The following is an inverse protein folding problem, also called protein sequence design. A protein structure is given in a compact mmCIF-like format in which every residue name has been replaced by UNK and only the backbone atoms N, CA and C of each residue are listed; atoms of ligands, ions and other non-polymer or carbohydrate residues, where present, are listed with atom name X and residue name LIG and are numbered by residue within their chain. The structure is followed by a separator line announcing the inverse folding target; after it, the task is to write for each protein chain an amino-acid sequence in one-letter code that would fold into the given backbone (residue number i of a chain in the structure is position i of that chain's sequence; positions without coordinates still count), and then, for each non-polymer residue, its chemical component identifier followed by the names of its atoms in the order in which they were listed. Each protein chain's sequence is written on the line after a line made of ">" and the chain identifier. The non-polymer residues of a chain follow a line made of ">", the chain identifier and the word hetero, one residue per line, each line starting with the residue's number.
data_IF_153699178685
#
_entry.id   IF_153699178685
#
_cell.length_a   1.000
_cell.length_b   1.000
_cell.length_c   1.000
_cell.angle_alpha   90.00
_cell.angle_beta   90.00
_cell.angle_gamma   90.00
#
_symmetry.space_group_name_H-M   'P 1'
#
loop_
_entity.id
_entity.type
_entity.pdbx_description
1 polymer ?
#
# COMPACT_ATOMS: atom_id res chain seq x y z
N UNK A 1 13.38 35.46 52.47
CA UNK A 1 14.57 34.45 51.67
C UNK A 1 14.03 34.20 50.62
N UNK A 2 13.75 34.55 49.83
CA UNK A 2 13.31 34.57 48.27
C UNK A 2 14.30 33.48 47.69
N UNK A 3 14.12 32.40 46.99
CA UNK A 3 14.92 31.64 46.63
C UNK A 3 14.65 31.87 44.51
N UNK A 4 16.17 32.41 44.42
CA UNK A 4 15.76 33.03 42.61
C UNK A 4 15.82 31.82 42.14
N UNK A 5 15.42 31.53 40.68
CA UNK A 5 14.49 30.54 40.20
C UNK A 5 15.75 30.64 38.84
N UNK A 6 16.93 30.58 38.23
CA UNK A 6 17.90 30.15 37.57
C UNK A 6 17.04 29.44 36.19
N UNK A 7 16.47 30.21 35.25
CA UNK A 7 15.73 29.62 34.16
C UNK A 7 17.10 29.52 33.18
N UNK A 8 17.10 28.88 32.48
CA UNK A 8 18.03 28.49 31.42
C UNK A 8 17.61 29.47 29.78
N UNK A 9 17.95 30.38 29.35
CA UNK A 9 17.62 30.83 27.89
C UNK A 9 17.66 29.79 26.96
N UNK A 10 16.05 29.63 26.35
CA UNK A 10 16.18 29.13 25.09
C UNK A 10 16.20 29.99 23.46
N UNK A 11 16.47 30.63 24.11
CA UNK A 11 16.95 32.30 22.62
C UNK A 11 18.18 31.58 21.83
N UNK A 12 17.13 31.02 20.98
CA UNK A 12 18.29 30.09 20.11
C UNK A 12 19.81 30.96 19.75
N UNK A 13 20.60 30.12 19.43
CA UNK A 13 22.10 30.50 19.49
C UNK A 13 21.99 30.75 17.66
N UNK A 14 23.00 31.39 17.25
CA UNK A 14 23.08 31.50 15.79
C UNK A 14 23.06 30.30 14.72
N UNK A 15 22.15 31.32 14.02
CA UNK A 15 22.00 30.08 12.99
C UNK A 15 23.07 29.63 12.02
N UNK A 16 22.32 28.13 12.02
CA UNK A 16 23.12 27.36 11.42
C UNK A 16 24.20 28.03 9.80
N UNK A 17 24.91 28.72 9.57
CA UNK A 17 24.83 29.15 8.57
C UNK A 17 26.14 28.52 8.08
N UNK A 18 26.14 27.48 8.68
CA UNK A 18 27.65 26.88 7.89
C UNK A 18 26.64 25.47 6.89
N UNK A 19 26.69 25.70 5.76
CA UNK A 19 25.97 24.59 4.74
C UNK A 19 27.38 23.43 4.50
N UNK A 20 27.35 22.46 5.23
CA UNK A 20 28.55 21.78 5.10
C UNK A 20 28.93 20.79 3.45
N UNK A 21 27.43 21.16 2.62
CA UNK A 21 27.57 21.05 1.20
C UNK A 21 28.55 21.97 0.21
N UNK A 22 28.66 23.49 0.90
CA UNK A 22 28.92 24.64 0.02
C UNK A 22 30.43 24.34 -0.64
N UNK A 23 31.23 23.74 -0.16
CA UNK A 23 32.76 22.81 -0.52
C UNK A 23 32.78 22.02 -1.31
N UNK A 24 31.42 21.19 -1.57
CA UNK A 24 31.57 20.81 -2.32
C UNK A 24 31.75 20.71 -4.07
N UNK A 25 32.36 20.31 -4.86
CA UNK A 25 32.91 21.06 -6.49
C UNK A 25 31.69 19.46 -7.04
N UNK A 26 30.53 20.78 -7.77
CA UNK A 26 29.50 19.52 -8.84
C UNK A 26 30.18 19.28 -10.11
N UNK A 27 31.49 19.20 -10.36
CA UNK A 27 31.69 19.25 -11.11
C UNK A 27 32.49 17.95 -11.64
N UNK A 28 31.61 17.20 -12.73
CA UNK A 28 32.12 15.73 -12.97
C UNK A 28 30.78 15.10 -12.60
N UNK A 29 29.81 15.12 -12.03
CA UNK A 29 28.48 14.28 -11.73
C UNK A 29 28.16 14.34 -13.16
N UNK A 30 27.90 13.20 -13.35
CA UNK A 30 27.01 12.74 -15.21
C UNK A 30 25.60 13.55 -14.92
N UNK A 31 25.44 14.29 -15.83
CA UNK A 31 24.13 14.92 -15.40
C UNK A 31 22.77 14.19 -16.30
N UNK A 32 21.84 14.59 -15.69
CA UNK A 32 21.27 13.53 -15.23
C UNK A 32 20.68 13.10 -16.64
N UNK A 33 20.32 11.79 -17.30
CA UNK A 33 20.18 11.48 -18.16
C UNK A 33 18.68 12.27 -18.80
N UNK A 34 18.57 13.05 -20.08
CA UNK A 34 17.58 13.93 -20.13
C UNK A 34 16.77 12.40 -20.34
N UNK A 35 15.91 11.97 -19.66
CA UNK A 35 14.33 11.82 -19.21
C UNK A 35 13.08 12.57 -19.76
N UNK A 36 13.39 12.74 -21.20
CA UNK A 36 12.49 13.72 -21.77
C UNK A 36 11.43 13.58 -21.25
N UNK A 37 10.80 14.24 -20.25
CA UNK A 37 9.28 14.52 -19.44
C UNK A 37 8.02 14.22 -20.17
N UNK A 38 7.77 13.82 -21.55
CA UNK A 38 6.95 13.34 -22.72
C UNK A 38 6.97 11.85 -22.12
N UNK A 39 6.31 11.35 -20.69
CA UNK A 39 5.87 10.36 -20.32
C UNK A 39 4.66 10.96 -19.56
N UNK A 40 3.36 11.78 -20.02
CA UNK A 40 2.42 11.73 -20.00
C UNK A 40 2.04 10.37 -20.44
N UNK A 41 2.04 9.50 -18.99
CA UNK A 41 1.04 8.17 -18.75
C UNK A 41 -0.13 8.61 -18.38
N UNK A 42 -0.59 8.94 -19.87
CA UNK A 42 -2.51 9.65 -19.97
C UNK A 42 -2.62 7.89 -20.17
N UNK A 43 -2.91 7.31 -19.09
CA UNK A 43 -3.25 5.54 -18.93
C UNK A 43 -4.62 5.64 -19.74
N UNK A 44 -4.45 5.63 -20.83
CA UNK A 44 -5.66 5.17 -22.19
C UNK A 44 -6.01 3.62 -21.54
N UNK A 45 -6.26 3.28 -20.48
CA UNK A 45 -6.55 1.64 -19.93
C UNK A 45 -7.85 1.66 -20.54
N UNK A 46 -7.88 0.57 -22.23
CA UNK A 46 -8.43 0.08 -22.37
C UNK A 46 -9.27 -0.43 -21.66
N UNK A 47 -10.91 -0.21 -21.44
CA UNK A 47 -11.39 -0.60 -20.64
C UNK A 47 -11.67 -2.34 -21.31
N UNK A 48 -10.77 -2.61 -20.70
CA UNK A 48 -11.00 -4.08 -20.84
C UNK A 48 -11.81 -5.17 -20.50
N UNK A 49 -12.55 -5.35 -20.99
CA UNK A 49 -14.13 -5.95 -20.86
C UNK A 49 -13.69 -7.07 -19.37
N UNK A 50 -15.12 -6.35 -18.74
CA UNK A 50 -14.65 -6.25 -17.38
C UNK A 50 -15.79 -7.44 -16.36
N UNK A 51 -15.57 -8.79 -16.97
CA UNK A 51 -16.47 -9.83 -16.27
C UNK A 51 -15.28 -10.73 -16.40
N UNK A 52 -14.58 -10.79 -15.60
CA UNK A 52 -13.82 -11.78 -14.65
C UNK A 52 -14.31 -12.92 -14.08
N UNK A 53 -15.62 -12.19 -13.61
CA UNK A 53 -16.62 -12.80 -12.82
C UNK A 53 -16.66 -12.74 -11.54
N UNK A 54 -17.64 -13.64 -10.52
CA UNK A 54 -18.31 -13.27 -8.99
C UNK A 54 -16.90 -13.88 -8.00
N UNK A 55 -16.56 -12.69 -7.19
CA UNK A 55 -15.70 -13.51 -6.07
C UNK A 55 -16.61 -13.07 -4.88
N UNK A 56 -16.37 -14.02 -4.11
CA UNK A 56 -16.67 -13.41 -2.38
C UNK A 56 -15.89 -13.07 -1.28
N UNK A 57 -16.20 -12.01 -0.67
CA UNK A 57 -15.28 -11.71 0.49
C UNK A 57 -15.80 -12.08 1.39
N UNK A 58 -15.17 -12.62 2.53
CA UNK A 58 -15.77 -13.31 3.95
C UNK A 58 -14.63 -12.71 4.61
N UNK A 59 -15.49 -12.55 5.97
CA UNK A 59 -14.54 -12.40 6.94
C UNK A 59 -14.81 -13.08 8.33
N UNK A 60 -13.53 -14.00 8.45
CA UNK A 60 -13.32 -14.79 9.48
C UNK A 60 -12.80 -14.76 10.99
N UNK A 61 -13.29 -14.48 11.67
CA UNK A 61 -13.37 -14.14 13.44
C UNK A 61 -13.33 -15.52 13.96
N UNK A 62 -13.55 -16.84 13.77
CA UNK A 62 -14.05 -17.86 14.57
C UNK A 62 -12.46 -18.57 14.38
N UNK A 63 -12.12 -19.08 15.68
CA UNK A 63 -10.53 -19.75 16.29
C UNK A 63 -9.35 -18.40 16.03
N UNK A 64 -9.69 -17.98 15.80
CA UNK A 64 -8.68 -16.51 15.37
C UNK A 64 -7.98 -16.19 16.46
N UNK A 65 -8.38 -16.27 17.66
CA UNK A 65 -7.95 -15.66 19.02
C UNK A 65 -8.13 -14.14 19.07
N UNK A 66 -9.74 -13.94 18.75
CA UNK A 66 -10.43 -11.94 18.23
C UNK A 66 -9.68 -11.08 17.17
N UNK A 67 -8.99 -12.05 16.49
CA UNK A 67 -7.71 -11.56 15.01
C UNK A 67 -9.41 -11.70 14.06
N UNK A 68 -9.73 -10.70 13.16
CA UNK A 68 -10.28 -11.07 12.45
C UNK A 68 -9.45 -11.31 11.02
N UNK A 69 -9.65 -12.01 9.89
CA UNK A 69 -8.86 -11.93 8.72
C UNK A 69 -10.14 -12.16 7.65
N UNK A 70 -9.49 -10.82 6.60
CA UNK A 70 -10.62 -11.17 5.41
C UNK A 70 -10.16 -12.06 4.25
N UNK A 71 -10.90 -13.26 4.26
CA UNK A 71 -10.78 -14.44 3.01
C UNK A 71 -11.40 -14.05 1.57
N UNK A 72 -10.28 -13.56 1.06
CA UNK A 72 -11.73 -13.73 -0.69
C UNK A 72 -11.49 -15.35 -1.28
N UNK A 73 -12.66 -15.77 -1.44
CA UNK A 73 -13.46 -17.10 -2.29
C UNK A 73 -13.71 -16.81 -3.54
N UNK A 74 -14.28 -17.88 -3.75
CA UNK A 74 -15.10 -18.51 -4.97
C UNK A 74 -14.56 -17.71 -6.68
N UNK A 75 -12.73 -17.97 -6.53
CA UNK A 75 -12.52 -17.53 -7.67
C UNK A 75 -12.88 -18.09 -8.66
N UNK A 76 -13.35 -17.26 -10.06
CA UNK A 76 -13.06 -18.21 -11.11
C UNK A 76 -11.73 -18.75 -11.90
N UNK A 77 -12.15 -19.69 -12.73
CA UNK A 77 -10.78 -20.57 -13.19
C UNK A 77 -9.95 -19.70 -13.58
N UNK A 78 -8.70 -19.48 -12.71
CA UNK A 78 -7.39 -18.27 -12.40
C UNK A 78 -6.60 -18.86 -12.14
N UNK A 79 -4.94 -18.83 -12.80
CA UNK A 79 -4.06 -18.88 -12.57
C UNK A 79 -3.40 -18.81 -11.18
N UNK A 80 -2.80 -19.75 -10.31
CA UNK A 80 -2.47 -19.90 -9.39
C UNK A 80 -1.29 -18.27 -9.10
N UNK A 81 -0.22 -18.06 -10.13
CA UNK A 81 0.70 -17.05 -10.53
C UNK A 81 -0.47 -15.25 -10.36
N UNK A 82 -1.96 -15.42 -11.01
CA UNK A 82 -2.61 -14.70 -11.03
C UNK A 82 -3.03 -14.22 -9.37
N UNK A 83 -3.21 -15.12 -8.75
CA UNK A 83 -3.93 -14.82 -7.15
C UNK A 83 -2.62 -14.55 -5.97
N UNK A 84 -1.80 -15.05 -6.54
CA UNK A 84 -0.44 -14.51 -5.72
C UNK A 84 -0.01 -13.06 -5.94
N UNK A 85 0.06 -12.46 -7.22
CA UNK A 85 0.20 -11.04 -7.71
C UNK A 85 -0.54 -9.98 -6.74
N UNK A 86 -2.72 -10.72 -7.14
CA UNK A 86 -3.49 -9.95 -6.51
C UNK A 86 -3.20 -9.86 -4.98
N UNK A 87 -2.68 -11.60 -4.24
CA UNK A 87 -2.51 -11.17 -2.72
C UNK A 87 -1.60 -10.00 -2.87
N UNK A 88 -0.24 -10.23 -3.54
CA UNK A 88 0.63 -9.14 -3.22
C UNK A 88 0.26 -7.69 -3.41
N UNK A 89 -0.48 -7.42 -4.20
CA UNK A 89 -1.47 -6.04 -4.39
C UNK A 89 -1.89 -5.61 -3.45
N UNK A 90 -2.94 -6.81 -2.73
CA UNK A 90 -3.56 -6.47 -1.54
C UNK A 90 -2.70 -6.54 -0.26
N UNK A 91 -1.71 -7.06 -0.07
CA UNK A 91 -1.22 -7.01 0.85
C UNK A 91 -0.34 -5.41 0.88
N UNK A 92 0.71 -5.08 -0.15
CA UNK A 92 0.62 -3.24 -0.35
C UNK A 92 -0.22 -2.62 -0.02
N UNK A 93 -1.06 -2.56 -0.64
CA UNK A 93 -2.74 -1.72 -0.06
C UNK A 93 -3.04 -1.32 1.15
N UNK A 94 -2.91 -2.63 1.70
CA UNK A 94 -3.76 -2.70 2.95
C UNK A 94 -2.71 -2.47 4.30
N UNK A 95 -1.24 -2.36 3.60
CA UNK A 95 -0.31 -2.99 4.77
C UNK A 95 -0.51 -3.86 5.64
N UNK A 96 -0.52 -5.23 5.26
CA UNK A 96 -0.67 -6.47 6.50
C UNK A 96 -0.21 -7.74 5.99
N UNK A 97 0.08 -8.27 6.59
CA UNK A 97 0.75 -9.91 5.65
C UNK A 97 -1.01 -10.49 4.92
N UNK A 98 -0.63 -11.43 4.07
CA UNK A 98 -1.29 -12.37 3.90
C UNK A 98 -0.96 -13.62 3.18
N UNK A 99 -1.55 -14.16 2.32
CA UNK A 99 -1.00 -15.54 2.02
C UNK A 99 -2.01 -15.49 0.66
N UNK A 100 -1.66 -16.67 -0.11
CA UNK A 100 -2.59 -17.61 -1.18
C UNK A 100 -2.48 -18.84 -0.51
N UNK A 101 -3.73 -19.34 0.15
CA UNK A 101 -3.84 -20.83 0.43
C UNK A 101 -5.16 -21.60 0.08
N UNK A 102 -4.82 -22.84 -0.48
CA UNK A 102 -6.39 -23.20 -1.03
C UNK A 102 -6.74 -23.07 -2.07
N UNK A 103 -6.28 -22.07 -3.03
CA UNK A 103 -6.60 -21.04 -3.93
C UNK A 103 -7.56 -19.87 -3.40
N UNK A 104 -7.73 -19.36 -2.48
CA UNK A 104 -7.95 -18.10 -1.52
C UNK A 104 -7.63 -17.53 -1.20
N UNK A 105 -7.60 -16.35 -1.08
CA UNK A 105 -6.32 -15.19 -0.67
C UNK A 105 -6.85 -14.81 0.46
N UNK A 106 -6.23 -14.92 1.80
CA UNK A 106 -6.17 -14.31 3.26
C UNK A 106 -5.87 -13.39 3.30
N UNK A 107 -6.21 -12.60 4.23
CA UNK A 107 -5.75 -11.10 4.12
C UNK A 107 -5.67 -10.90 6.04
N UNK A 108 -5.04 -10.39 6.21
CA UNK A 108 -4.87 -10.49 7.97
C UNK A 108 -5.65 -8.90 8.07
N UNK A 109 -6.96 -9.02 9.35
CA UNK A 109 -7.51 -7.79 9.66
C UNK A 109 -9.39 -7.54 8.66
N UNK A 110 -9.66 -7.16 8.88
CA UNK A 110 -11.13 -6.28 8.50
C UNK A 110 -10.86 -5.37 7.30
N UNK A 111 -10.53 -5.65 6.29
CA UNK A 111 -10.07 -5.07 5.22
C UNK A 111 -10.99 -5.45 3.51
N UNK A 112 -12.31 -5.57 3.95
CA UNK A 112 -13.12 -6.36 2.61
C UNK A 112 -13.30 -4.55 1.99
N UNK A 113 -13.67 -3.75 2.53
CA UNK A 113 -13.42 -2.47 1.57
C UNK A 113 -12.48 -2.01 0.52
N UNK A 114 -10.96 -2.09 1.09
CA UNK A 114 -9.64 -1.81 0.40
C UNK A 114 -9.87 -3.38 -0.82
N UNK A 115 -9.75 -4.50 -0.12
CA UNK A 115 -10.11 -5.52 -0.75
C UNK A 115 -10.94 -5.62 -2.12
N UNK A 116 -12.25 -5.34 -1.86
CA UNK A 116 -13.22 -4.94 -2.65
C UNK A 116 -12.91 -4.11 -4.08
N UNK A 117 -12.19 -2.63 -3.81
CA UNK A 117 -11.61 -1.49 -4.89
C UNK A 117 -10.88 -2.66 -5.26
N UNK A 118 -9.84 -3.16 -5.03
CA UNK A 118 -8.60 -3.97 -5.75
C UNK A 118 -9.37 -5.02 -6.76
N UNK A 119 -10.56 -5.56 -6.18
CA UNK A 119 -10.79 -6.94 -7.29
C UNK A 119 -11.72 -6.08 -8.06
N UNK A 120 -13.03 -4.75 -7.80
CA UNK A 120 -13.33 -4.27 -8.88
C UNK A 120 -12.27 -3.86 -10.16
N UNK A 121 -11.08 -2.90 -9.63
CA UNK A 121 -10.18 -2.51 -10.28
C UNK A 121 -9.59 -3.70 -11.54
N UNK A 122 -9.44 -4.67 -10.85
CA UNK A 122 -8.79 -5.97 -11.31
C UNK A 122 -9.72 -7.07 -12.20
N UNK A 123 -10.93 -6.07 -12.42
CA UNK A 123 -12.42 -6.50 -13.41
C UNK A 123 -13.02 -7.93 -12.70
N UNK A 124 -13.14 -7.75 -11.41
CA UNK A 124 -13.92 -9.06 -10.75
C UNK A 124 -14.85 -8.13 -10.05
N UNK A 125 -16.16 -9.46 -10.06
CA UNK A 125 -17.70 -8.83 -9.18
C UNK A 125 -17.34 -9.41 -7.77
N UNK A 126 -16.77 -8.63 -6.75
CA UNK A 126 -16.95 -9.24 -5.37
C UNK A 126 -18.02 -8.53 -4.59
N UNK A 127 -18.46 -9.90 -3.77
CA UNK A 127 -19.63 -9.54 -3.22
C UNK A 127 -19.24 -9.96 -1.73
N UNK A 128 -19.66 -9.14 -0.63
CA UNK A 128 -19.59 -9.37 1.14
C UNK A 128 -20.57 -10.45 0.99
N UNK A 129 -19.68 -11.49 1.16
CA UNK A 129 -20.10 -12.97 1.79
C UNK A 129 -19.92 -13.13 3.45
N UNK A 130 -21.17 -13.08 4.48
CA UNK A 130 -20.96 -13.83 5.67
C UNK A 130 -21.16 -12.30 6.81
N UNK A 131 -22.07 -12.74 7.65
CA UNK A 131 -22.10 -11.41 8.53
C UNK A 131 -21.16 -11.76 10.08
#
# INVERSE_FOLDING_TARGET
>A
MSRNKDRISIDGGESLKQNPFENLDLKGLPSDPEISSNMEIESKRDKKKTNRGRVDIIRQTAHRGGKSVTVVTNFPPVELLEKKMLAKKMQKACCVGGTVKDGNIEIQGDKRDEVSRILIEAGFKPVFAGG
#
